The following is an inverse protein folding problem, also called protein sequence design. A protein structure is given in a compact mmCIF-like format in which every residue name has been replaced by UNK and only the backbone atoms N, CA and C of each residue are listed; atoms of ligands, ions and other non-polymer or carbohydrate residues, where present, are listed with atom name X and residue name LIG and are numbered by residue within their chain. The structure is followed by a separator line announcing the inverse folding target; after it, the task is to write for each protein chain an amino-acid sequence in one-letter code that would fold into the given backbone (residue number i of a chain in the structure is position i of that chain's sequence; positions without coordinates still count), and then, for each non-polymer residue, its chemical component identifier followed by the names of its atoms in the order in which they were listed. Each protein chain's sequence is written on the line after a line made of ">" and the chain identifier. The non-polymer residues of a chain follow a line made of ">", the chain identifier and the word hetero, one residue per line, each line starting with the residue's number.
data_IF_999575116031
#
_entry.id   IF_999575116031
#
_cell.length_a   1.000
_cell.length_b   1.000
_cell.length_c   1.000
_cell.angle_alpha   90.00
_cell.angle_beta   90.00
_cell.angle_gamma   90.00
#
_symmetry.space_group_name_H-M   'P 1'
#
loop_
_entity.id
_entity.type
_entity.pdbx_description
1 polymer ?
#
# COMPACT_ATOMS: atom_id res chain seq x y z
N UNK A 1 -11.88 -12.21 -81.10
CA UNK A 1 -13.09 -10.95 -80.86
C UNK A 1 -13.35 -10.69 -80.16
N UNK A 2 -12.72 -9.52 -79.56
CA UNK A 2 -13.25 -8.24 -78.65
C UNK A 2 -13.75 -8.92 -77.39
N UNK A 3 -12.91 -8.45 -76.42
CA UNK A 3 -13.05 -6.85 -76.19
C UNK A 3 -13.58 -6.37 -74.83
N UNK A 4 -12.89 -5.95 -74.16
CA UNK A 4 -13.35 -4.62 -73.20
C UNK A 4 -14.07 -5.10 -72.03
N UNK A 5 -14.24 -4.17 -71.09
CA UNK A 5 -13.54 -3.17 -70.04
C UNK A 5 -14.16 -3.08 -68.44
N UNK A 6 -12.70 -2.48 -68.15
CA UNK A 6 -12.59 -1.16 -67.34
C UNK A 6 -13.83 -1.17 -65.80
N UNK A 7 -13.35 -1.05 -64.82
CA UNK A 7 -13.46 0.01 -64.30
C UNK A 7 -13.24 -0.35 -62.76
N UNK A 8 -12.52 0.18 -61.91
CA UNK A 8 -12.68 1.29 -61.15
C UNK A 8 -13.83 1.10 -60.30
N UNK A 9 -13.53 1.45 -58.77
CA UNK A 9 -14.02 1.11 -57.72
C UNK A 9 -12.95 1.22 -56.47
N UNK A 10 -12.57 2.48 -56.52
CA UNK A 10 -11.62 2.61 -54.78
C UNK A 10 -13.21 2.96 -54.16
N UNK A 11 -13.26 2.30 -53.25
CA UNK A 11 -14.15 2.70 -52.08
C UNK A 11 -13.12 2.48 -50.48
N UNK A 12 -12.48 3.56 -50.34
CA UNK A 12 -11.86 3.70 -48.95
C UNK A 12 -12.95 3.82 -47.99
N UNK A 13 -13.03 3.06 -47.26
CA UNK A 13 -13.94 2.49 -46.14
C UNK A 13 -12.48 3.07 -44.96
N UNK A 14 -12.54 4.44 -44.95
CA UNK A 14 -12.14 4.73 -43.27
C UNK A 14 -12.81 4.16 -42.49
N UNK A 15 -12.41 3.00 -41.59
CA UNK A 15 -12.61 2.46 -40.69
C UNK A 15 -12.41 3.88 -39.64
N UNK A 16 -13.05 4.63 -38.80
CA UNK A 16 -12.70 5.25 -37.66
C UNK A 16 -13.03 4.06 -36.71
N UNK A 17 -11.73 3.73 -36.41
CA UNK A 17 -11.67 3.20 -35.21
C UNK A 17 -11.35 4.15 -33.66
N UNK A 18 -13.45 4.07 -33.15
CA UNK A 18 -13.69 5.22 -31.87
C UNK A 18 -12.69 4.03 -31.48
N UNK A 19 -11.69 4.17 -30.66
CA UNK A 19 -10.79 3.49 -29.07
C UNK A 19 -11.53 4.82 -28.39
N UNK A 20 -12.89 3.83 -27.66
CA UNK A 20 -13.57 4.56 -26.91
C UNK A 20 -12.59 3.70 -25.43
N UNK A 21 -12.13 4.70 -24.92
CA UNK A 21 -11.22 4.18 -24.00
C UNK A 21 -12.10 3.99 -22.82
N UNK A 22 -12.59 3.10 -22.35
CA UNK A 22 -13.15 2.52 -20.91
C UNK A 22 -11.70 2.87 -20.11
N UNK A 23 -10.84 3.52 -19.71
CA UNK A 23 -10.08 4.20 -18.52
C UNK A 23 -10.54 3.01 -17.45
N UNK A 24 -9.93 1.81 -17.34
CA UNK A 24 -9.79 0.60 -16.06
C UNK A 24 -9.93 2.05 -14.95
N UNK A 25 -10.89 2.39 -14.39
CA UNK A 25 -10.89 2.88 -13.09
C UNK A 25 -10.54 2.52 -11.85
N UNK A 26 -9.62 2.76 -11.15
CA UNK A 26 -9.24 2.16 -9.85
C UNK A 26 -7.77 1.39 -9.71
N UNK A 27 -7.24 0.69 -10.74
CA UNK A 27 -5.93 -0.12 -10.44
C UNK A 27 -5.26 1.04 -9.72
N UNK A 28 -4.61 0.96 -8.64
CA UNK A 28 -3.97 1.48 -7.37
C UNK A 28 -2.57 1.35 -8.06
N UNK A 29 -1.70 2.65 -8.02
CA UNK A 29 -0.62 3.33 -9.02
C UNK A 29 0.09 2.71 -8.18
N UNK A 30 1.46 2.22 -9.18
CA UNK A 30 2.56 1.41 -7.88
C UNK A 30 3.05 2.51 -7.30
N UNK A 31 4.07 2.17 -6.20
CA UNK A 31 4.98 3.14 -5.76
C UNK A 31 5.99 3.16 -6.06
N UNK A 32 6.50 4.85 -5.90
CA UNK A 32 7.92 4.72 -6.67
C UNK A 32 9.05 3.85 -6.63
N UNK A 33 9.85 4.42 -7.29
CA UNK A 33 11.84 3.24 -6.66
C UNK A 33 12.20 3.61 -5.71
N UNK A 34 11.81 5.26 -5.61
CA UNK A 34 12.96 5.93 -4.15
C UNK A 34 11.83 5.70 -3.00
N UNK A 35 10.45 6.08 -2.97
CA UNK A 35 9.88 4.57 -1.78
C UNK A 35 9.67 4.07 -1.28
N UNK A 36 10.35 3.12 -2.44
CA UNK A 36 10.87 1.61 -1.91
C UNK A 36 11.99 1.49 -1.28
N UNK A 37 12.89 2.20 -1.89
CA UNK A 37 13.95 2.70 -1.39
C UNK A 37 14.22 3.02 0.17
N UNK A 38 13.17 3.99 0.23
CA UNK A 38 13.42 4.50 1.54
C UNK A 38 12.69 3.24 3.19
N UNK A 39 11.60 2.36 2.60
CA UNK A 39 11.23 1.47 3.01
C UNK A 39 12.01 1.09 4.49
N UNK A 40 13.64 0.36 4.11
CA UNK A 40 14.11 0.03 5.05
C UNK A 40 14.30 1.07 6.63
N UNK A 41 14.63 2.20 5.84
CA UNK A 41 14.96 3.61 7.23
C UNK A 41 13.47 3.73 7.90
N UNK A 42 12.45 3.52 7.19
CA UNK A 42 11.08 3.58 7.85
C UNK A 42 10.93 1.80 8.91
N UNK A 43 11.77 1.11 8.36
CA UNK A 43 11.21 -0.31 8.96
C UNK A 43 12.37 -0.09 10.72
N UNK A 44 13.22 0.36 10.59
CA UNK A 44 14.24 0.71 11.53
C UNK A 44 13.97 1.60 12.47
N UNK A 45 13.56 2.67 11.75
CA UNK A 45 12.37 3.65 12.90
C UNK A 45 11.55 3.49 13.55
N UNK A 46 10.55 2.30 13.33
CA UNK A 46 9.74 1.80 13.84
C UNK A 46 10.15 0.94 14.92
N UNK A 47 11.12 0.27 14.42
CA UNK A 47 12.10 -0.67 15.18
C UNK A 47 12.83 -0.40 16.72
N UNK A 48 13.32 0.81 16.36
CA UNK A 48 13.62 1.71 17.34
C UNK A 48 13.43 2.23 18.20
N UNK A 49 11.62 2.89 17.99
CA UNK A 49 10.43 3.56 18.57
C UNK A 49 9.98 2.63 19.36
N UNK A 50 9.63 1.31 18.76
CA UNK A 50 8.41 0.34 19.55
C UNK A 50 9.51 -0.27 20.13
N UNK A 51 10.74 -1.10 19.55
CA UNK A 51 11.04 -1.86 20.81
C UNK A 51 10.95 -3.35 19.86
N UNK A 52 10.05 -3.20 18.88
CA UNK A 52 9.63 -4.64 18.12
C UNK A 52 11.17 -5.07 17.25
N UNK A 53 11.61 -6.05 17.07
CA UNK A 53 12.61 -6.74 16.70
C UNK A 53 11.86 -6.15 14.74
N UNK A 54 12.90 -5.95 13.99
CA UNK A 54 12.51 -5.91 12.49
C UNK A 54 12.42 -7.04 12.08
N UNK A 55 12.64 -8.24 12.07
CA UNK A 55 11.94 -8.89 11.49
C UNK A 55 10.42 -9.49 12.27
N UNK A 56 10.04 -9.12 12.97
CA UNK A 56 8.28 -9.29 13.42
C UNK A 56 8.25 -7.38 12.97
N UNK A 57 8.31 -7.24 11.98
CA UNK A 57 7.68 -5.85 11.03
C UNK A 57 8.06 -6.09 9.44
N UNK A 58 6.99 -6.13 9.21
CA UNK A 58 6.66 -5.58 7.33
C UNK A 58 6.31 -4.66 6.80
N UNK A 59 6.99 -3.64 6.02
CA UNK A 59 5.91 -2.35 5.82
C UNK A 59 6.27 -2.40 4.54
N UNK A 60 4.87 -2.57 3.66
CA UNK A 60 4.90 -2.47 2.10
C UNK A 60 4.18 -1.12 1.94
N UNK A 61 4.54 -0.35 0.81
CA UNK A 61 3.86 0.63 0.24
C UNK A 61 3.15 0.86 -1.03
N UNK A 62 1.66 1.32 -1.26
CA UNK A 62 1.58 1.59 -2.29
C UNK A 62 2.18 3.09 -2.67
N UNK A 63 1.40 3.44 -4.02
CA UNK A 63 1.57 4.72 -4.40
C UNK A 63 1.19 6.03 -3.00
N UNK A 64 0.40 6.23 -2.31
CA UNK A 64 -0.46 6.53 -1.52
C UNK A 64 -0.89 6.17 0.22
N UNK A 65 -0.36 5.21 0.33
CA UNK A 65 -0.65 3.70 1.22
C UNK A 65 0.50 3.53 1.65
N UNK A 66 1.05 3.41 3.02
CA UNK A 66 2.11 2.51 3.86
C UNK A 66 1.39 1.61 4.73
N UNK A 67 1.21 0.35 4.66
CA UNK A 67 0.65 -0.81 5.35
C UNK A 67 2.00 -1.24 6.05
N UNK A 68 2.48 -1.47 7.46
CA UNK A 68 2.92 -1.68 8.47
C UNK A 68 2.08 -3.20 9.16
N UNK A 69 2.49 -4.29 8.96
CA UNK A 69 2.33 -5.53 9.78
C UNK A 69 3.18 -5.55 10.98
N UNK A 70 2.99 -6.33 11.94
CA UNK A 70 3.39 -6.25 13.08
C UNK A 70 3.28 -8.11 13.48
N UNK A 71 4.22 -8.41 13.58
CA UNK A 71 3.95 -10.15 14.00
C UNK A 71 4.33 -10.52 15.57
N UNK A 72 3.76 -10.05 16.54
CA UNK A 72 3.99 -10.42 17.86
C UNK A 72 2.34 -11.30 18.44
N UNK A 73 3.08 -12.50 19.38
CA UNK A 73 1.77 -12.60 19.52
C UNK A 73 1.25 -12.63 20.88
N UNK A 74 2.27 -11.57 21.41
CA UNK A 74 1.68 -10.37 23.20
C UNK A 74 0.53 -9.93 22.47
N UNK A 75 1.08 -9.03 21.67
CA UNK A 75 -0.02 -8.05 20.79
C UNK A 75 -1.04 -8.71 20.68
N UNK A 76 -1.25 -9.97 19.40
CA UNK A 76 -2.19 -9.71 18.91
C UNK A 76 -3.55 -10.70 19.98
N UNK A 77 -2.93 -11.03 21.06
CA UNK A 77 -3.94 -11.81 22.78
C UNK A 77 -4.18 -10.65 23.19
N UNK A 78 -3.36 -9.28 23.16
CA UNK A 78 -3.89 -8.36 23.77
C UNK A 78 -5.73 -7.46 23.77
N UNK A 79 -6.24 -6.75 24.65
CA UNK A 79 -6.89 -6.21 24.60
C UNK A 79 -7.03 -4.89 23.23
N UNK A 80 -8.23 -4.60 23.07
CA UNK A 80 -8.15 -3.37 22.05
C UNK A 80 -7.39 -2.51 22.15
N UNK A 81 -7.71 -1.52 23.41
CA UNK A 81 -7.06 -0.89 23.64
C UNK A 81 -5.25 -0.78 23.60
N UNK A 82 -5.31 -2.01 24.28
CA UNK A 82 -3.96 -2.38 24.02
C UNK A 82 -3.09 -2.13 22.82
N UNK A 83 -3.90 -2.68 21.75
CA UNK A 83 -3.50 -2.75 20.36
C UNK A 83 -3.82 -1.42 19.76
N UNK A 84 -4.44 -0.77 19.70
CA UNK A 84 -4.93 0.56 19.35
C UNK A 84 -3.23 1.60 20.51
N UNK A 85 -3.07 1.48 21.11
CA UNK A 85 -2.08 2.12 21.96
C UNK A 85 -0.84 1.91 20.99
N UNK A 86 -0.43 0.76 20.78
CA UNK A 86 0.52 -0.01 20.27
C UNK A 86 0.40 0.52 18.57
N UNK A 87 -0.46 0.47 18.02
CA UNK A 87 -1.02 1.23 16.39
C UNK A 87 -0.57 2.50 16.22
N UNK A 88 -1.15 3.21 17.53
CA UNK A 88 -0.51 4.77 17.41
C UNK A 88 1.04 5.15 17.38
N UNK A 89 1.98 3.98 18.61
CA UNK A 89 3.18 4.28 18.65
C UNK A 89 3.77 4.27 17.03
N UNK A 90 3.46 2.96 16.55
CA UNK A 90 3.61 2.76 15.10
C UNK A 90 3.42 3.72 14.71
N UNK A 91 2.51 4.60 14.37
CA UNK A 91 2.21 5.37 13.14
C UNK A 91 3.03 6.60 13.56
N UNK A 92 3.25 7.38 15.09
CA UNK A 92 4.31 8.12 15.69
C UNK A 92 5.49 7.73 15.41
N UNK A 93 5.83 6.38 15.10
CA UNK A 93 7.11 6.46 14.67
C UNK A 93 7.36 6.64 13.44
N UNK A 94 6.71 6.69 12.12
CA UNK A 94 6.51 6.46 10.77
C UNK A 94 6.44 7.67 10.76
N UNK A 95 5.67 8.30 10.68
CA UNK A 95 5.53 9.82 11.18
C UNK A 95 7.20 10.53 11.13
N UNK A 96 7.67 10.30 12.20
CA UNK A 96 8.78 10.78 12.45
C UNK A 96 10.25 10.37 11.35
N UNK A 97 9.75 9.02 10.97
CA UNK A 97 10.71 8.39 10.03
C UNK A 97 10.50 9.13 8.62
N UNK A 98 9.61 9.36 8.30
CA UNK A 98 8.90 9.86 7.10
C UNK A 98 9.18 11.35 6.96
N UNK A 99 9.03 12.63 8.20
CA UNK A 99 8.94 13.36 8.48
C UNK A 99 9.64 14.61 7.35
N UNK A 100 10.84 14.01 7.16
CA UNK A 100 12.13 14.67 6.24
C UNK A 100 12.43 14.17 4.56
N UNK A 101 11.82 13.11 4.56
CA UNK A 101 11.70 12.55 3.47
C UNK A 101 10.41 12.86 2.43
N UNK A 102 10.69 13.31 1.65
CA UNK A 102 10.04 14.04 0.08
C UNK A 102 9.45 12.65 -0.42
N UNK A 103 10.39 11.80 -0.62
CA UNK A 103 9.50 10.28 -1.39
C UNK A 103 8.70 9.81 -0.36
N UNK A 104 8.08 10.00 0.91
CA UNK A 104 6.97 10.01 1.00
C UNK A 104 5.93 11.16 1.39
N UNK A 105 6.48 12.32 0.65
CA UNK A 105 4.97 12.90 0.80
C UNK A 105 3.66 13.18 -0.04
N UNK A 106 3.57 12.21 -0.88
CA UNK A 106 2.58 11.24 -1.32
C UNK A 106 1.56 10.12 -0.79
N UNK A 107 1.87 10.16 0.74
CA UNK A 107 1.05 8.75 1.47
C UNK A 107 0.31 9.83 2.45
N UNK A 108 -0.85 9.20 2.33
CA UNK A 108 -2.23 10.07 2.80
C UNK A 108 -2.46 8.99 3.65
N UNK A 109 -2.17 7.56 3.56
CA UNK A 109 -2.71 6.56 4.41
C UNK A 109 -2.25 5.36 5.27
N UNK A 110 -1.67 5.15 6.36
CA UNK A 110 -1.14 4.24 6.96
C UNK A 110 -2.00 3.09 7.67
N UNK A 111 -1.98 1.88 7.15
CA UNK A 111 -2.36 0.90 8.02
C UNK A 111 -1.69 -0.28 8.90
N UNK A 112 -1.90 0.15 10.13
CA UNK A 112 -0.94 -0.93 11.32
C UNK A 112 -2.22 -2.57 10.89
N UNK A 113 -1.47 -3.31 10.40
CA UNK A 113 -2.13 -4.98 10.61
C UNK A 113 -1.05 -5.55 11.99
N UNK A 114 -1.90 -6.03 12.89
CA UNK A 114 -1.60 -7.18 14.00
C UNK A 114 -1.51 -8.37 13.35
N UNK A 115 -0.92 -9.28 13.21
CA UNK A 115 -0.70 -10.56 13.25
C UNK A 115 -0.50 -11.42 13.93
N UNK A 116 -1.46 -12.52 14.44
CA UNK A 116 -0.87 -13.74 15.02
C UNK A 116 0.18 -14.31 14.47
N UNK A 117 1.43 -14.65 14.73
CA UNK A 117 2.34 -15.48 14.47
C UNK A 117 1.81 -17.10 14.22
N UNK A 118 2.38 -17.77 12.88
CA UNK A 118 2.24 -19.24 13.02
C UNK A 118 2.70 -19.79 14.20
N UNK A 119 2.08 -20.70 15.20
CA UNK A 119 2.98 -21.36 16.38
C UNK A 119 3.29 -22.54 15.42
N UNK A 120 4.62 -23.24 15.91
CA UNK A 120 5.89 -24.27 15.78
C UNK A 120 6.54 -23.88 14.22
N UNK A 121 6.56 -22.89 13.56
CA UNK A 121 7.36 -22.33 12.37
C UNK A 121 6.75 -23.21 11.24
N UNK A 122 5.36 -23.46 10.96
CA UNK A 122 4.71 -23.65 10.21
C UNK A 122 4.80 -22.84 9.16
N UNK A 123 4.70 -22.42 7.66
CA UNK A 123 4.80 -21.42 6.74
C UNK A 123 3.72 -20.29 7.25
N UNK A 124 3.98 -19.13 6.50
CA UNK A 124 3.53 -17.92 6.53
C UNK A 124 2.01 -18.11 6.29
N UNK A 125 1.35 -18.95 5.74
CA UNK A 125 -0.07 -19.32 5.64
C UNK A 125 -0.68 -19.70 6.03
N UNK A 126 -0.04 -20.31 8.19
CA UNK A 126 -0.76 -20.19 9.48
C UNK A 126 -0.94 -19.16 10.13
N UNK A 127 0.06 -17.64 9.67
CA UNK A 127 -0.56 -16.34 10.30
C UNK A 127 -1.94 -16.06 9.75
N UNK A 128 -2.42 -15.45 10.73
CA UNK A 128 -4.07 -14.68 10.06
C UNK A 128 -3.99 -13.21 10.63
N UNK A 129 -4.61 -12.14 10.18
CA UNK A 129 -4.58 -10.89 10.78
C UNK A 129 -5.53 -11.07 12.02
N UNK A 130 -5.14 -10.24 13.29
CA UNK A 130 -5.82 -10.27 14.03
C UNK A 130 -6.55 -8.92 13.75
N UNK A 131 -5.74 -7.67 13.71
CA UNK A 131 -6.75 -6.36 13.47
C UNK A 131 -6.08 -5.38 12.50
N UNK A 132 -6.76 -4.69 12.03
CA UNK A 132 -6.39 -3.64 10.88
C UNK A 132 -7.11 -2.34 11.79
N UNK A 133 -5.81 -1.30 11.76
CA UNK A 133 -6.41 0.27 11.99
C UNK A 133 -5.57 0.92 11.09
N UNK A 134 -6.80 1.97 10.77
CA UNK A 134 -6.47 2.68 9.71
C UNK A 134 -6.51 3.99 10.67
N UNK A 135 -5.00 5.27 9.71
CA UNK A 135 -4.68 6.41 9.49
C UNK A 135 -4.61 6.88 8.70
N UNK A 136 -5.49 8.06 8.79
CA UNK A 136 -5.68 8.91 7.50
C UNK A 136 -4.63 10.51 8.09
N UNK A 137 -3.92 11.45 6.64
CA UNK A 137 -3.40 11.67 6.65
C UNK A 137 -4.78 13.22 7.65
N UNK A 138 -4.74 14.23 8.36
CA UNK A 138 -5.69 15.50 8.63
C UNK A 138 -4.70 16.64 8.00
N UNK A 139 -5.53 17.48 7.70
CA UNK A 139 -5.02 19.22 6.94
C UNK A 139 -3.53 19.41 7.97
N UNK A 140 -3.46 19.20 9.01
CA UNK A 140 -2.60 19.18 10.04
C UNK A 140 -1.01 18.55 9.50
N UNK A 141 -1.19 17.78 8.74
CA UNK A 141 0.17 16.60 8.24
C UNK A 141 -0.02 15.65 8.84
N UNK A 142 -0.75 15.40 9.90
CA UNK A 142 -0.50 14.05 10.77
C UNK A 142 -1.43 13.06 10.84
N UNK A 143 -1.11 11.91 11.12
CA UNK A 143 -2.31 10.60 10.63
C UNK A 143 -2.91 10.70 12.19
N UNK A 144 -3.97 10.91 11.95
CA UNK A 144 -5.23 9.91 12.85
C UNK A 144 -5.64 8.77 12.44
N UNK A 145 -6.27 8.45 13.71
CA UNK A 145 -7.07 7.02 14.01
C UNK A 145 -8.47 7.47 12.93
N UNK A 146 -8.65 6.67 11.72
CA UNK A 146 -10.16 6.38 11.34
C UNK A 146 -10.94 5.30 11.72
N UNK A 147 -11.79 5.80 12.69
CA UNK A 147 -13.09 4.67 12.70
C UNK A 147 -13.96 4.85 11.94
N UNK A 148 -14.27 3.03 11.41
CA UNK A 148 -15.47 3.35 10.52
C UNK A 148 -15.95 2.82 10.96
#
# INVERSE_FOLDING_TARGET
>A
MCARYLAKGLAAMAVSVVLGGCSPSGAPLPPSAKLLEGLPAVTASVASATGYPTEALEVLAGAAHLRVSVQDAKLATADQATRENAAIQIVAAIEKGIESRSEFSSIQEISVAIIHPAEGGESAEDSHVEDVMQFRKAPSGRFVHHIT
#
